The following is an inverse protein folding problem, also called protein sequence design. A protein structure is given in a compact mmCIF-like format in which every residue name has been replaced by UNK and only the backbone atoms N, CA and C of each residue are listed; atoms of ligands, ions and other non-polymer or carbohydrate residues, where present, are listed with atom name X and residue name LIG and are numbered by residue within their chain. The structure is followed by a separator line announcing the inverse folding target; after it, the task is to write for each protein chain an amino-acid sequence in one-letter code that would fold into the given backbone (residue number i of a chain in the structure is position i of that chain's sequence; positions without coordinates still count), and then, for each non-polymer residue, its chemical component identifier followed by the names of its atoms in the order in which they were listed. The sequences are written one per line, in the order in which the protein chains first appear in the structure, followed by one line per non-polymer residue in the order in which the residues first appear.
data_IF_593090487415
#
_entry.id   IF_593090487415
#
_cell.length_a   1.000
_cell.length_b   1.000
_cell.length_c   1.000
_cell.angle_alpha   90.00
_cell.angle_beta   90.00
_cell.angle_gamma   90.00
#
_symmetry.space_group_name_H-M   'P 1'
#
loop_
_entity.id
_entity.type
_entity.pdbx_description
1 polymer ?
#
# COMPACT_ATOMS: atom_id res chain seq x y z
N UNK A 1 5.72 13.92 3.43
CA UNK A 1 5.89 12.62 2.57
C UNK A 1 6.77 12.38 1.10
N UNK A 2 7.50 10.94 1.35
CA UNK A 2 8.32 11.00 0.64
C UNK A 2 8.01 10.10 -0.84
N UNK A 3 8.16 10.35 -1.66
CA UNK A 3 8.63 8.94 -2.86
C UNK A 3 8.75 8.55 -3.49
N UNK A 4 9.14 7.20 -3.81
CA UNK A 4 10.85 7.06 -4.07
C UNK A 4 9.97 6.08 -5.72
N UNK A 5 10.28 6.65 -6.99
CA UNK A 5 10.27 5.63 -8.03
C UNK A 5 11.60 4.91 -8.38
N UNK A 6 10.58 3.62 -8.58
CA UNK A 6 11.94 2.95 -9.16
C UNK A 6 11.41 1.87 -10.38
N UNK A 7 12.19 2.23 -11.50
CA UNK A 7 11.33 1.32 -13.21
C UNK A 7 9.61 1.73 -12.53
N UNK A 8 9.24 0.88 -12.60
CA UNK A 8 7.72 1.04 -12.62
C UNK A 8 7.26 0.97 -11.43
N UNK A 9 7.51 1.29 -10.40
CA UNK A 9 7.53 0.93 -9.08
C UNK A 9 6.97 2.50 -8.25
N UNK A 10 5.83 3.07 -7.30
CA UNK A 10 5.82 4.10 -6.73
C UNK A 10 6.13 3.89 -5.46
N UNK A 11 6.97 4.37 -4.47
CA UNK A 11 6.30 3.82 -2.63
C UNK A 11 6.22 5.12 -1.96
N UNK A 12 5.59 5.36 -1.51
CA UNK A 12 4.98 7.06 -1.15
C UNK A 12 4.56 6.60 0.23
N UNK A 13 5.79 7.07 1.43
CA UNK A 13 5.84 6.91 3.15
C UNK A 13 5.02 8.44 3.15
N UNK A 14 3.58 8.10 3.81
CA UNK A 14 2.86 9.50 4.27
C UNK A 14 2.98 9.98 5.28
N UNK A 15 3.81 8.88 5.66
CA UNK A 15 3.82 8.91 7.73
C UNK A 15 2.61 9.27 8.62
N UNK A 16 1.93 10.37 9.14
CA UNK A 16 1.31 9.87 10.10
C UNK A 16 -0.31 10.71 9.43
N UNK A 17 -1.08 10.23 9.05
CA UNK A 17 -2.38 10.38 7.92
C UNK A 17 -3.28 10.91 9.28
N UNK A 18 -4.43 11.42 8.50
CA UNK A 18 -5.77 12.05 9.18
C UNK A 18 -6.59 11.28 9.36
N UNK A 19 -6.91 9.89 8.31
CA UNK A 19 -7.98 8.77 8.46
C UNK A 19 -7.04 8.05 7.58
N UNK A 20 -7.50 6.76 8.29
CA UNK A 20 -6.75 5.34 7.57
C UNK A 20 -7.00 5.33 5.91
N UNK A 21 -8.08 5.70 5.45
CA UNK A 21 -8.85 5.32 3.79
C UNK A 21 -7.58 6.23 2.97
N UNK A 22 -6.66 7.44 3.93
CA UNK A 22 -6.13 8.07 3.35
C UNK A 22 -5.32 7.33 2.19
N UNK A 23 -4.56 6.12 2.88
CA UNK A 23 -3.63 5.73 2.58
C UNK A 23 -4.01 4.86 1.08
N UNK A 24 -5.53 4.11 0.92
CA UNK A 24 -5.46 3.87 -0.41
C UNK A 24 -5.67 4.63 -1.00
N UNK A 25 -6.63 5.80 -1.10
CA UNK A 25 -6.79 6.68 -2.07
C UNK A 25 -5.35 7.38 -2.78
N UNK A 26 -4.04 7.18 -2.05
CA UNK A 26 -3.00 7.81 -2.40
C UNK A 26 -2.40 6.76 -3.37
N UNK A 27 -2.36 4.93 -3.04
CA UNK A 27 -1.98 4.18 -3.80
C UNK A 27 -3.06 4.27 -5.19
N UNK A 28 -4.03 4.63 -4.99
CA UNK A 28 -5.01 4.87 -6.55
C UNK A 28 -4.36 6.24 -7.26
N UNK A 29 -4.36 6.97 -6.75
CA UNK A 29 -3.64 8.42 -7.15
C UNK A 29 -2.35 7.74 -7.80
N UNK A 30 -1.45 7.52 -7.01
CA UNK A 30 -0.19 6.70 -7.37
C UNK A 30 -0.22 6.37 -8.63
N UNK A 31 -1.32 4.82 -8.86
CA UNK A 31 -1.10 4.08 -9.61
C UNK A 31 -2.23 5.11 -11.38
N UNK A 32 -2.16 6.05 -11.41
CA UNK A 32 -3.13 6.93 -12.63
C UNK A 32 -1.33 7.51 -13.07
N UNK A 33 -0.52 7.51 -12.47
CA UNK A 33 0.61 8.27 -13.08
C UNK A 33 1.08 7.63 -14.11
N UNK A 34 1.40 8.06 -15.18
CA UNK A 34 2.12 6.99 -16.54
C UNK A 34 3.04 6.19 -16.24
N UNK A 35 3.07 5.30 -17.02
CA UNK A 35 4.03 4.09 -16.37
C UNK A 35 4.45 3.46 -15.51
N UNK A 36 3.32 3.67 -14.22
CA UNK A 36 3.20 3.74 -13.52
C UNK A 36 2.47 1.73 -13.13
N UNK A 37 3.24 0.68 -12.94
CA UNK A 37 2.41 -0.53 -12.83
C UNK A 37 2.40 -0.90 -11.35
N UNK A 38 3.02 -0.75 -10.32
CA UNK A 38 2.90 -0.76 -8.72
C UNK A 38 3.30 0.12 -8.28
N UNK A 39 2.08 0.51 -7.39
CA UNK A 39 1.90 1.61 -6.29
C UNK A 39 1.90 0.96 -5.13
N UNK A 40 2.77 1.70 -3.83
CA UNK A 40 2.41 1.21 -2.58
C UNK A 40 2.59 2.52 -1.56
N UNK A 41 1.34 2.59 -0.85
CA UNK A 41 1.51 3.69 0.06
C UNK A 41 1.78 3.24 1.66
N UNK A 42 2.02 4.23 2.03
CA UNK A 42 2.52 3.33 3.74
C UNK A 42 1.98 4.56 4.34
N UNK A 43 0.89 4.52 5.49
CA UNK A 43 0.59 5.51 6.21
C UNK A 43 0.55 5.46 7.84
N UNK A 44 0.62 5.95 8.85
CA UNK A 44 0.48 5.72 10.14
C UNK A 44 -0.51 6.37 10.88
N UNK A 45 -1.78 5.37 11.30
CA UNK A 45 -3.04 6.49 12.05
C UNK A 45 -3.18 5.22 13.47
N UNK A 46 -3.57 5.86 14.16
CA UNK A 46 -3.96 5.02 15.75
C UNK A 46 -3.28 4.36 15.81
N UNK A 47 -1.89 4.44 16.10
CA UNK A 47 -0.87 3.26 16.05
C UNK A 47 -1.23 1.81 15.48
N UNK A 48 -1.22 2.29 14.24
CA UNK A 48 -1.25 1.28 13.20
C UNK A 48 -0.72 1.69 12.09
N UNK A 49 -0.19 0.94 11.46
CA UNK A 49 0.68 1.06 9.92
C UNK A 49 -0.34 0.93 8.93
N UNK A 50 -0.65 1.26 8.00
CA UNK A 50 -1.60 0.83 6.82
C UNK A 50 -0.80 0.97 6.03
N UNK A 51 -1.10 0.09 5.37
CA UNK A 51 -0.02 -0.26 3.63
C UNK A 51 -0.92 -0.49 2.72
N UNK A 52 -1.17 0.26 1.62
CA UNK A 52 -1.97 -0.53 0.37
C UNK A 52 -1.27 -0.47 -1.04
N UNK A 53 -1.78 -1.68 -1.42
CA UNK A 53 -0.53 -1.77 -2.91
C UNK A 53 -1.89 -1.93 -3.91
N UNK A 54 -1.18 -1.34 -4.60
CA UNK A 54 -2.22 -1.49 -6.16
C UNK A 54 -1.14 -1.75 -7.74
N UNK A 55 -2.05 -2.46 -8.36
CA UNK A 55 -1.07 -2.55 -9.37
C UNK A 55 -2.32 -2.50 -10.65
N UNK A 56 -1.43 -2.41 -12.07
CA UNK A 56 -2.19 -2.33 -13.12
C UNK A 56 -1.93 -3.59 -14.05
N UNK A 57 -1.44 -4.50 -13.23
CA UNK A 57 -0.69 -5.91 -13.86
C UNK A 57 -2.05 -7.19 -13.50
N UNK A 58 -2.63 -7.63 -14.36
CA UNK A 58 -3.52 -8.38 -14.06
C UNK A 58 -3.43 -10.14 -14.09
N UNK A 59 -1.87 -10.18 -14.38
CA UNK A 59 -1.06 -11.42 -14.26
C UNK A 59 -0.42 -11.85 -12.71
N UNK A 60 -0.98 -10.91 -11.93
CA UNK A 60 -0.40 -11.33 -10.32
C UNK A 60 -1.72 -10.76 -9.60
N UNK A 61 -1.64 -11.69 -8.43
CA UNK A 61 -2.13 -11.15 -7.44
C UNK A 61 -1.87 -10.41 -6.34
N UNK A 62 -2.10 -9.00 -5.60
CA UNK A 62 -1.67 -8.40 -5.32
C UNK A 62 -2.08 -8.72 -3.67
N UNK A 63 -2.74 -9.38 -3.68
CA UNK A 63 -3.25 -9.83 -1.56
C UNK A 63 -2.62 -10.75 -1.58
N UNK A 64 -1.81 -12.03 -2.83
CA UNK A 64 -1.08 -12.96 -1.96
C UNK A 64 0.12 -12.34 -2.06
N UNK A 65 0.74 -11.10 -2.61
CA UNK A 65 1.76 -10.67 -2.47
C UNK A 65 2.34 -10.12 -1.12
N UNK A 66 1.01 -9.38 -1.03
CA UNK A 66 1.00 -8.81 0.19
C UNK A 66 0.80 -9.49 1.63
N UNK A 67 0.02 -10.90 1.95
CA UNK A 67 -0.18 -11.33 2.71
C UNK A 67 1.54 -12.02 2.73
N UNK A 68 2.09 -12.71 2.02
CA UNK A 68 3.85 -13.17 2.13
C UNK A 68 4.32 -11.99 2.57
N UNK A 69 4.05 -10.60 2.51
CA UNK A 69 5.38 -10.12 3.23
C UNK A 69 4.95 -9.30 4.39
N UNK A 70 3.16 -9.11 4.91
CA UNK A 70 3.10 -9.23 5.85
C UNK A 70 2.28 -10.09 7.10
N UNK A 71 2.12 -10.75 6.20
CA UNK A 71 1.47 -12.37 7.46
C UNK A 71 -0.03 -12.22 6.89
N UNK A 72 -0.96 -13.56 6.74
CA UNK A 72 -1.79 -13.73 6.51
C UNK A 72 -3.27 -13.03 7.43
N UNK A 73 -3.08 -12.49 8.82
CA UNK A 73 -3.70 -11.53 9.70
C UNK A 73 -3.38 -10.24 9.51
N UNK A 74 -2.50 -9.96 8.41
CA UNK A 74 -3.06 -8.21 8.44
C UNK A 74 -3.12 -7.77 7.03
N UNK A 75 -3.26 -8.76 5.87
CA UNK A 75 -3.60 -8.22 4.61
C UNK A 75 -4.10 -9.25 3.91
N UNK A 76 -4.94 -8.78 3.41
CA UNK A 76 -6.18 -8.99 2.08
C UNK A 76 -6.59 -8.52 0.99
N UNK A 77 -7.08 -8.51 -0.16
CA UNK A 77 -6.74 -8.20 -1.00
C UNK A 77 -7.91 -8.59 -1.82
N UNK A 78 -7.91 -7.44 -3.60
CA UNK A 78 -8.42 -8.34 -4.83
C UNK A 78 -7.18 -8.87 -5.65
N UNK A 79 -6.93 -9.40 -6.76
CA UNK A 79 -5.87 -9.07 -7.28
C UNK A 79 -4.72 -7.84 -7.72
N UNK A 80 -5.58 -6.92 -8.11
CA UNK A 80 -5.16 -5.85 -8.45
C UNK A 80 -4.67 -4.91 -7.10
N UNK A 81 -5.91 -5.01 -6.46
CA UNK A 81 -6.00 -3.77 -5.15
C UNK A 81 -5.35 -4.51 -3.90
N UNK A 82 -4.81 -4.63 -2.76
CA UNK A 82 -4.26 -5.01 -1.70
C UNK A 82 -4.28 -3.96 0.01
N UNK A 83 -4.49 -4.28 0.98
CA UNK A 83 -4.36 -3.66 1.81
C UNK A 83 -4.02 -4.30 3.02
N UNK A 84 -3.49 -3.50 3.79
CA UNK A 84 -2.86 -4.30 5.03
C UNK A 84 -2.70 -3.19 6.28
N UNK A 85 -2.65 -3.73 7.27
CA UNK A 85 -1.88 -3.10 8.32
C UNK A 85 -1.46 -3.67 9.63
N UNK A 86 -0.77 -3.08 10.13
CA UNK A 86 0.19 -3.76 11.81
C UNK A 86 -0.06 -2.35 12.82
N UNK A 87 -0.19 -3.29 14.17
CA UNK A 87 0.12 -2.31 15.28
C UNK A 87 1.46 -1.99 14.92
N UNK A 88 1.77 -0.97 15.59
CA UNK A 88 3.08 -0.40 16.19
C UNK A 88 2.84 0.46 17.43
N UNK A 89 3.84 0.66 17.81
CA UNK A 89 4.29 1.84 19.03
C UNK A 89 3.89 0.69 20.53
N UNK A 90 2.88 -0.27 20.78
CA UNK A 90 3.45 -0.30 22.63
C UNK A 90 3.38 -1.96 22.11
N UNK A 91 4.30 -1.88 22.68
CA UNK A 91 4.34 -3.64 22.20
C UNK A 91 3.52 -4.27 22.64
#
# INVERSE_FOLDING_TARGET
EDALIYDKVVISVLGEVHYPDMVAEVADFLLRLDQVEWAVAIGYYNQCLHVSLRTTRGDVNAGDLLQKVLGSHHAGGHDMIAGGRIRVGEG
#
